data_IF_512040910643
#
_entry.id   IF_512040910643
#
_cell.length_a   1.000
_cell.length_b   1.000
_cell.length_c   1.000
_cell.angle_alpha   90.00
_cell.angle_beta   90.00
_cell.angle_gamma   90.00
#
_symmetry.space_group_name_H-M   'P 1'
#
loop_
_entity.id
_entity.type
_entity.pdbx_description
1 polymer ?
#
# COMPACT_ATOMS: atom_id res chain seq x y z
N UNK A 1 -5.64 -20.76 9.07
CA UNK A 1 -4.09 -20.42 8.20
C UNK A 1 -3.17 -20.57 9.61
N UNK A 2 -1.85 -21.16 9.27
CA UNK A 2 -1.00 -20.98 10.53
C UNK A 2 -0.41 -19.82 9.96
N UNK A 3 -0.09 -19.20 11.76
CA UNK A 3 0.63 -17.87 11.93
C UNK A 3 1.77 -17.75 11.37
N UNK A 4 2.87 -18.71 10.92
CA UNK A 4 3.75 -18.60 10.33
C UNK A 4 3.74 -18.19 8.97
N UNK A 5 2.92 -18.39 8.06
CA UNK A 5 2.19 -18.56 6.84
C UNK A 5 1.83 -17.27 6.80
N UNK A 6 1.19 -16.66 7.42
CA UNK A 6 0.86 -15.05 7.55
C UNK A 6 1.87 -14.09 7.52
N UNK A 7 2.55 -14.59 8.58
CA UNK A 7 3.92 -13.35 8.70
C UNK A 7 4.97 -13.67 7.86
N UNK A 8 5.00 -14.67 6.86
CA UNK A 8 6.15 -14.54 5.85
C UNK A 8 4.91 -13.74 4.51
N UNK A 9 3.92 -13.62 4.27
CA UNK A 9 3.14 -13.13 3.11
C UNK A 9 3.51 -11.73 3.41
N UNK A 10 2.89 -11.04 5.36
CA UNK A 10 3.19 -9.86 5.36
C UNK A 10 4.45 -9.07 5.05
N UNK A 11 5.42 -10.46 5.71
CA UNK A 11 7.08 -9.88 5.39
C UNK A 11 7.55 -9.57 3.70
N UNK A 12 6.80 -10.79 2.93
CA UNK A 12 7.43 -10.67 1.62
C UNK A 12 6.64 -9.15 1.08
N UNK A 13 5.00 -9.14 0.99
CA UNK A 13 4.18 -8.28 0.88
C UNK A 13 5.20 -6.67 1.34
N UNK A 14 5.63 -6.88 2.63
CA UNK A 14 6.52 -5.38 2.92
C UNK A 14 7.62 -5.27 2.33
N UNK A 15 8.36 -6.37 1.80
CA UNK A 15 9.18 -6.01 0.75
C UNK A 15 9.14 -5.45 -0.15
N UNK A 16 8.16 -5.97 -1.35
CA UNK A 16 7.69 -5.68 -2.49
C UNK A 16 7.43 -4.21 -2.18
N UNK A 17 6.17 -3.54 -1.57
CA UNK A 17 5.36 -2.67 -1.32
C UNK A 17 6.83 -1.17 -0.87
N UNK A 18 7.31 -1.49 0.31
CA UNK A 18 8.27 -0.39 0.48
C UNK A 18 9.01 0.17 -0.32
N UNK A 19 9.53 -1.26 -1.48
CA UNK A 19 10.30 -0.97 -2.79
C UNK A 19 9.78 -0.23 -3.68
N UNK A 20 8.29 0.13 -3.55
CA UNK A 20 7.74 0.33 -4.84
C UNK A 20 7.37 1.62 -5.42
N UNK A 21 7.18 2.59 -4.44
CA UNK A 21 8.09 3.96 -4.38
C UNK A 21 9.29 4.42 -4.97
N UNK A 22 10.11 3.97 -4.95
CA UNK A 22 11.17 4.10 -5.30
C UNK A 22 11.69 3.48 -6.76
N UNK A 23 11.50 2.46 -6.66
CA UNK A 23 11.42 2.07 -8.35
C UNK A 23 10.67 2.33 -9.47
N UNK A 24 9.16 2.39 -9.30
CA UNK A 24 8.45 3.29 -10.28
C UNK A 24 8.31 4.78 -9.90
N UNK A 25 8.79 5.13 -11.41
CA UNK A 25 8.37 6.50 -11.23
C UNK A 25 7.04 7.51 -11.32
N UNK A 26 6.09 6.18 -11.91
CA UNK A 26 4.51 6.62 -11.98
C UNK A 26 4.03 6.98 -10.67
N UNK A 27 3.31 7.73 -9.92
CA UNK A 27 2.52 8.44 -9.08
C UNK A 27 1.73 7.43 -8.69
N UNK A 28 1.38 7.14 -7.27
CA UNK A 28 0.10 6.05 -6.81
C UNK A 28 -0.72 6.91 -6.02
N UNK A 29 -0.26 7.92 -6.42
CA UNK A 29 -1.37 8.41 -5.38
C UNK A 29 -1.74 10.01 -6.01
N UNK A 30 -3.09 10.12 -5.91
CA UNK A 30 -3.34 11.86 -6.43
C UNK A 30 -3.02 12.60 -4.78
N UNK A 31 -2.13 13.68 -5.27
CA UNK A 31 -1.93 14.33 -4.70
C UNK A 31 -2.44 15.61 -4.14
N UNK A 32 -3.17 16.34 -3.39
CA UNK A 32 -3.58 18.17 -3.41
C UNK A 32 -3.19 18.96 -4.42
N UNK A 33 -1.64 18.99 -4.84
CA UNK A 33 -0.80 19.73 -5.66
C UNK A 33 -0.28 19.25 -6.54
N UNK A 34 -0.12 19.61 -7.65
CA UNK A 34 0.42 19.33 -8.57
C UNK A 34 2.22 18.83 -8.80
N UNK A 35 2.30 18.15 -9.14
CA UNK A 35 3.68 17.40 -9.17
C UNK A 35 4.65 18.44 -10.24
N UNK A 36 5.71 18.23 -10.31
CA UNK A 36 6.36 18.71 -11.32
C UNK A 36 6.57 17.93 -12.77
N UNK A 37 5.94 18.25 -13.91
CA UNK A 37 5.67 17.71 -14.86
C UNK A 37 4.05 17.24 -15.33
N UNK A 38 3.22 17.49 -14.24
CA UNK A 38 1.84 17.32 -14.13
C UNK A 38 0.92 18.79 -14.85
N UNK A 39 0.14 18.64 -15.78
CA UNK A 39 -0.93 19.90 -16.48
C UNK A 39 -1.44 20.38 -14.69
N UNK A 40 -1.38 21.50 -14.70
CA UNK A 40 -1.73 22.19 -14.02
C UNK A 40 -3.12 22.66 -13.96
N UNK A 41 -4.07 21.50 -13.36
CA UNK A 41 -5.64 21.66 -13.40
C UNK A 41 -5.67 22.82 -11.98
N UNK A 42 -7.43 23.71 -12.05
CA UNK A 42 -7.53 24.09 -10.85
C UNK A 42 -7.38 23.91 -9.49
N UNK A 43 -6.82 24.15 -8.74
CA UNK A 43 -6.05 24.01 -7.29
C UNK A 43 -7.75 22.93 -6.35
N UNK A 44 -9.00 23.77 -6.53
CA UNK A 44 -9.93 23.26 -6.28
C UNK A 44 -10.35 21.89 -6.30
N UNK A 45 -10.17 21.75 -7.87
CA UNK A 45 -10.24 20.54 -8.79
C UNK A 45 -9.94 19.40 -8.43
N UNK A 46 -8.29 19.49 -8.08
CA UNK A 46 -7.39 18.84 -7.67
C UNK A 46 -7.76 18.39 -6.39
N UNK A 47 -7.63 19.07 -5.00
CA UNK A 47 -8.23 18.49 -3.86
C UNK A 47 -9.84 17.58 -3.98
N UNK A 48 -10.58 18.09 -4.82
CA UNK A 48 -12.06 16.95 -5.05
C UNK A 48 -11.06 15.97 -5.01
N UNK A 49 -10.86 15.51 -6.25
CA UNK A 49 -10.24 14.43 -6.43
C UNK A 49 -9.11 13.78 -6.15
N UNK A 50 -7.95 14.65 -4.95
CA UNK A 50 -7.56 14.18 -4.17
C UNK A 50 -7.89 13.23 -2.67
N UNK A 51 -9.39 14.27 -2.41
CA UNK A 51 -10.19 13.77 -1.33
C UNK A 51 -11.11 12.53 -1.48
N UNK A 52 -11.55 12.28 -2.61
CA UNK A 52 -12.25 11.55 -3.49
C UNK A 52 -11.10 10.31 -3.84
N UNK A 53 -10.18 10.21 -4.04
CA UNK A 53 -9.15 9.25 -4.43
C UNK A 53 -9.17 8.70 -3.40
N UNK A 54 -8.64 8.86 -1.98
CA UNK A 54 -8.16 8.57 -0.62
C UNK A 54 -9.77 8.76 0.29
N UNK A 55 -10.67 8.75 0.07
CA UNK A 55 -12.09 8.15 0.17
C UNK A 55 -11.98 7.05 -0.14
N UNK A 56 -11.66 6.75 -1.35
CA UNK A 56 -11.53 5.40 -2.08
C UNK A 56 -11.03 4.31 -1.88
N UNK A 57 -9.53 4.90 -1.76
CA UNK A 57 -8.40 3.98 -1.04
C UNK A 57 -8.72 3.74 0.09
N UNK A 58 -9.34 4.97 1.55
CA UNK A 58 -9.52 4.45 2.42
C UNK A 58 -10.89 3.52 3.25
N UNK A 59 -12.01 3.55 2.19
CA UNK A 59 -12.93 2.78 2.11
C UNK A 59 -12.68 1.56 1.37
N UNK A 60 -11.70 1.33 0.41
CA UNK A 60 -11.52 -0.11 -0.03
C UNK A 60 -10.53 -0.41 0.98
N UNK A 61 -9.72 -0.07 1.70
CA UNK A 61 -8.95 -0.76 2.97
C UNK A 61 -9.33 -1.44 4.00
N UNK A 62 -10.68 -0.17 4.62
CA UNK A 62 -12.12 -0.46 5.50
C UNK A 62 -12.42 -1.84 4.59
N UNK A 63 -13.42 -1.80 3.28
CA UNK A 63 -13.72 -2.95 2.93
C UNK A 63 -12.69 -4.55 3.11
N UNK A 64 -11.38 -4.21 2.84
CA UNK A 64 -10.40 -5.20 2.31
C UNK A 64 -10.40 -5.83 4.37
N UNK A 65 -10.07 -5.09 5.25
CA UNK A 65 -10.13 -5.23 6.57
C UNK A 65 -11.41 -5.92 7.02
N UNK A 66 -12.63 -5.71 6.38
CA UNK A 66 -13.93 -6.21 6.79
C UNK A 66 -13.89 -7.61 6.22
N UNK A 67 -13.45 -7.97 4.46
CA UNK A 67 -14.15 -9.24 4.17
C UNK A 67 -12.73 -9.88 4.45
N UNK A 68 -11.34 -9.69 4.82
CA UNK A 68 -10.63 -10.46 5.89
C UNK A 68 -10.41 -10.85 6.84
N UNK A 69 -11.19 -10.10 8.03
CA UNK A 69 -11.27 -10.13 9.23
C UNK A 69 -12.50 -10.98 9.40
N UNK A 70 -13.48 -10.81 8.96
CA UNK A 70 -14.66 -11.33 9.33
C UNK A 70 -15.07 -13.09 8.33
N UNK A 71 -14.12 -13.67 7.20
CA UNK A 71 -13.70 -14.88 6.81
C UNK A 71 -13.55 -15.73 7.68
N UNK A 72 -14.76 -16.00 8.51
CA UNK A 72 -14.38 -17.43 9.89
C UNK A 72 -14.18 -18.69 8.86
N UNK A 73 -12.47 -18.42 8.78
CA UNK A 73 -12.42 -19.96 7.77
C UNK A 73 -12.42 -21.05 8.95
N UNK A 74 -13.42 -21.84 8.63
CA UNK A 74 -13.48 -23.62 9.26
C UNK A 74 -12.83 -24.49 8.45
N UNK A 75 -11.68 -24.55 8.85
CA UNK A 75 -10.45 -25.15 8.76
C UNK A 75 -10.45 -26.57 7.48
N UNK A 76 -11.58 -27.00 7.45
CA UNK A 76 -11.97 -28.47 7.39
C UNK A 76 -12.93 -28.68 6.01
N UNK A 77 -12.96 -27.74 5.06
CA UNK A 77 -13.22 -27.06 3.97
C UNK A 77 -12.22 -26.41 3.10
N UNK A 78 -11.95 -27.54 1.77
CA UNK A 78 -11.71 -26.79 0.71
C UNK A 78 -12.17 -25.72 0.08
N UNK A 79 -13.67 -25.29 -0.36
CA UNK A 79 -14.03 -24.38 -0.52
C UNK A 79 -14.04 -23.19 0.30
N UNK A 80 -13.60 -23.42 1.32
CA UNK A 80 -13.78 -22.04 2.29
C UNK A 80 -12.18 -21.20 1.93
N UNK A 81 -11.30 -22.50 2.02
CA UNK A 81 -9.97 -21.77 1.76
C UNK A 81 -9.77 -20.76 0.73
N UNK A 82 -10.24 -21.83 -0.57
CA UNK A 82 -10.44 -21.13 -1.62
C UNK A 82 -11.31 -19.77 -2.34
N UNK A 83 -11.91 -20.05 -1.56
CA UNK A 83 -13.30 -18.13 -1.31
C UNK A 83 -11.85 -17.53 -0.93
N UNK A 84 -11.61 -17.61 0.67
CA UNK A 84 -10.72 -17.15 1.61
C UNK A 84 -9.40 -16.18 0.24
N UNK A 85 -8.87 -17.54 -0.22
CA UNK A 85 -7.66 -16.76 -0.96
C UNK A 85 -7.83 -15.85 -1.90
N UNK A 86 -9.16 -16.26 -2.51
CA UNK A 86 -10.01 -15.01 -4.04
C UNK A 86 -10.33 -14.28 -3.31
N UNK A 87 -10.63 -13.73 -1.95
CA UNK A 87 -10.41 -12.42 -1.29
C UNK A 87 -9.76 -11.79 -1.34
N UNK A 88 -8.27 -12.41 -0.66
CA UNK A 88 -7.11 -12.37 -0.70
C UNK A 88 -6.83 -11.08 -2.09
N UNK A 89 -6.95 -12.16 -3.35
CA UNK A 89 -5.97 -11.88 -4.61
C UNK A 89 -6.81 -10.99 -4.90
N UNK A 90 -8.51 -10.90 -4.51
CA UNK A 90 -9.28 -9.78 -5.08
C UNK A 90 -9.12 -8.66 -4.92
N UNK A 91 -8.87 -8.52 -3.45
CA UNK A 91 -8.58 -7.30 -2.93
C UNK A 91 -7.14 -6.73 -3.33
N UNK A 92 -6.60 -7.26 -3.07
CA UNK A 92 -5.04 -6.95 -4.17
C UNK A 92 -5.23 -6.27 -5.37
N UNK A 93 -5.77 -7.11 -5.96
CA UNK A 93 -5.88 -6.61 -7.38
C UNK A 93 -6.58 -5.38 -7.53
N UNK A 94 -7.47 -4.97 -7.04
CA UNK A 94 -8.69 -3.89 -6.79
C UNK A 94 -7.80 -2.65 -6.06
N UNK A 95 -7.06 -2.64 -5.23
CA UNK A 95 -6.18 -2.28 -4.18
C UNK A 95 -4.92 -1.68 -5.72
N UNK A 96 -4.83 -2.67 -6.32
CA UNK A 96 -3.33 -2.49 -7.39
C UNK A 96 -3.95 -1.35 -8.22
N UNK A 97 -5.03 -1.67 -8.54
CA UNK A 97 -5.86 -1.03 -10.04
C UNK A 97 -6.50 0.44 -9.47
N UNK A 98 -6.58 0.50 -8.29
CA UNK A 98 -6.80 1.39 -7.30
C UNK A 98 -5.43 2.77 -7.25
N UNK A 99 -4.68 1.87 -6.96
CA UNK A 99 -3.02 2.65 -6.63
C UNK A 99 -2.52 2.92 -8.12
N UNK A 100 -2.82 1.99 -9.39
CA UNK A 100 -2.22 2.35 -10.61
C UNK A 100 -3.18 3.65 -11.47
N UNK A 101 -4.15 3.65 -11.03
CA UNK A 101 -5.05 4.91 -11.95
C UNK A 101 -4.12 6.27 -12.17
N UNK A 102 -3.58 6.54 -10.73
CA UNK A 102 -2.85 8.09 -11.42
C UNK A 102 -2.09 8.03 -11.96
N UNK A 103 -0.97 6.87 -12.36
CA UNK A 103 0.33 6.69 -13.15
C UNK A 103 -0.46 6.02 -14.41
N UNK A 104 -1.52 5.83 -14.17
CA UNK A 104 -2.36 5.57 -15.71
C UNK A 104 -2.64 6.81 -16.36
N UNK A 105 -3.74 7.88 -15.39
CA UNK A 105 -3.99 9.12 -15.81
C UNK A 105 -3.20 10.29 -16.42
N UNK A 106 -1.39 9.89 -15.90
CA UNK A 106 -1.00 10.67 -16.69
C UNK A 106 0.28 9.74 -17.08
N UNK A 107 0.03 8.57 -17.99
CA UNK A 107 0.70 8.15 -18.82
C UNK A 107 1.56 9.08 -19.56
N UNK A 108 1.22 10.04 -20.28
CA UNK A 108 1.43 10.90 -21.78
C UNK A 108 2.72 12.18 -20.90
N UNK A 109 2.92 12.30 -19.71
CA UNK A 109 3.56 13.23 -18.89
C UNK A 109 4.96 12.46 -17.96
N UNK A 110 6.17 13.34 -18.11
CA UNK A 110 6.89 13.21 -17.59
C UNK A 110 7.14 13.41 -15.93
N UNK A 111 6.44 12.57 -14.94
CA UNK A 111 6.54 13.38 -13.81
C UNK A 111 7.40 13.25 -12.71
N UNK A 112 8.36 13.90 -12.41
CA UNK A 112 9.31 14.43 -11.39
C UNK A 112 8.41 13.87 -9.96
N UNK A 113 8.86 12.73 -9.48
CA UNK A 113 8.71 12.58 -7.80
C UNK A 113 9.60 13.36 -6.91
N UNK A 114 9.17 14.20 -6.28
CA UNK A 114 10.28 14.80 -5.18
C UNK A 114 9.93 13.40 -3.95
N UNK A 115 11.17 13.45 -3.61
CA UNK A 115 11.36 13.06 -2.16
C UNK A 115 10.01 12.79 -1.08
N UNK A 116 9.70 13.79 -0.83
CA UNK A 116 8.77 14.16 0.01
C UNK A 116 7.19 13.27 -0.24
N UNK A 117 7.20 13.13 -1.78
CA UNK A 117 6.13 12.48 -2.09
C UNK A 117 6.38 10.92 -2.38
N UNK A 118 7.46 10.80 -2.56
CA UNK A 118 7.89 9.05 -2.38
C UNK A 118 7.31 8.82 -0.39
N UNK A 119 7.97 9.53 0.35
CA UNK A 119 7.49 9.49 1.98
C UNK A 119 6.45 9.09 1.94
N UNK A 120 5.61 9.88 0.87
CA UNK A 120 4.07 10.00 1.61
C UNK A 120 3.72 8.77 0.77
N UNK A 121 3.67 8.85 -0.17
CA UNK A 121 3.49 6.87 -0.79
C UNK A 121 4.25 5.47 -0.06
N UNK A 122 5.03 5.99 0.73
CA UNK A 122 5.78 5.16 1.35
C UNK A 122 4.99 4.63 2.80
N UNK A 123 4.48 6.26 3.24
CA UNK A 123 3.57 5.98 4.32
C UNK A 123 2.06 5.68 4.16
N UNK A 124 1.90 5.79 2.90
CA UNK A 124 0.67 5.01 2.34
C UNK A 124 0.64 3.43 2.13
N UNK A 125 1.75 3.07 1.91
CA UNK A 125 1.65 2.05 1.56
C UNK A 125 2.38 0.68 2.73
N UNK A 126 3.04 1.51 3.44
CA UNK A 126 2.80 1.03 5.51
C UNK A 126 1.35 0.65 6.16
N UNK A 127 0.65 1.84 5.83
CA UNK A 127 -0.83 1.98 6.11
C UNK A 127 -1.34 0.51 5.74
N UNK A 128 -1.66 0.59 4.53
CA UNK A 128 -2.40 -0.75 3.66
C UNK A 128 -1.03 -1.45 4.52
N UNK A 129 -0.64 -1.97 4.36
CA UNK A 129 0.47 -3.28 4.77
C UNK A 129 -0.06 -3.56 6.36
N UNK A 130 -0.17 -2.03 6.61
CA UNK A 130 -0.49 -2.52 8.56
C UNK A 130 -2.05 -3.09 8.40
N UNK A 131 -2.76 -2.81 8.13
CA UNK A 131 -4.96 -3.04 7.64
C UNK A 131 -4.14 -4.31 7.41
N UNK A 132 -3.84 -5.33 6.27
CA UNK A 132 -3.86 -6.34 6.16
C UNK A 132 -3.11 -7.48 7.33
N UNK A 133 -2.42 -6.75 7.97
CA UNK A 133 -1.71 -7.06 9.25
C UNK A 133 -2.46 -7.14 9.85
N UNK A 134 -3.37 -6.48 10.39
CA UNK A 134 -4.61 -6.67 11.34
C UNK A 134 -5.77 -7.21 11.11
N UNK A 135 -6.19 -7.19 10.09
CA UNK A 135 -6.87 -8.09 9.39
C UNK A 135 -6.79 -9.48 9.32
N UNK A 136 -5.48 -10.09 9.12
CA UNK A 136 -4.67 -11.10 9.44
C UNK A 136 -5.20 -11.58 10.94
N UNK A 137 -4.72 -10.83 11.65
CA UNK A 137 -4.96 -11.23 13.43
C UNK A 137 -6.03 -11.31 13.79
N UNK A 138 -7.13 -10.80 13.17
CA UNK A 138 -8.67 -10.37 13.54
C UNK A 138 -9.35 -12.18 13.06
N UNK A 139 -8.42 -12.71 12.20
CA UNK A 139 -8.99 -14.32 11.57
C UNK A 139 -7.88 -14.77 12.85
N UNK A 140 -7.17 -14.63 13.58
CA UNK A 140 -6.77 -16.10 14.65
C UNK A 140 -6.86 -15.77 15.99
N UNK A 141 -8.48 -14.73 16.11
CA UNK A 141 -9.07 -15.12 17.36
C UNK A 141 -8.91 -14.38 18.18
N UNK A 142 -7.21 -13.53 18.17
CA UNK A 142 -7.24 -12.99 19.65
C UNK A 142 -6.23 -11.57 19.33
N UNK A 143 -6.77 -10.31 18.90
CA UNK A 143 -5.98 -9.53 18.87
C UNK A 143 -5.44 -8.63 19.72
N UNK A 144 -4.08 -8.71 20.39
CA UNK A 144 -3.42 -8.80 21.85
C UNK A 144 -3.58 -6.74 21.37
N UNK A 145 -3.70 -6.26 22.55
CA UNK A 145 -3.61 -4.73 22.72
C UNK A 145 -2.00 -4.24 22.29
N UNK A 146 -2.34 -3.60 21.12
CA UNK A 146 -0.72 -3.43 20.64
C UNK A 146 -0.27 -1.94 20.90
N UNK A 147 1.11 -1.55 22.13
CA UNK A 147 1.17 -0.67 22.30
C UNK A 147 1.86 0.06 21.43
N UNK A 148 2.28 1.51 21.69
CA UNK A 148 2.98 2.64 20.74
C UNK A 148 4.31 2.29 19.95
N UNK A 149 4.90 1.49 20.89
CA UNK A 149 6.41 0.73 20.52
C UNK A 149 6.41 -0.09 19.58
N UNK A 150 5.32 -0.71 18.99
CA UNK A 150 4.80 -2.11 18.30
C UNK A 150 4.84 -0.97 16.69
N UNK A 151 4.20 0.08 16.81
CA UNK A 151 3.87 0.72 15.73
C UNK A 151 5.42 1.12 15.25
N UNK A 152 6.53 1.97 16.20
CA UNK A 152 7.25 2.47 15.82
C UNK A 152 8.64 1.72 15.27
N UNK A 153 8.55 0.63 15.83
CA UNK A 153 9.27 -0.99 15.43
C UNK A 153 8.74 -1.64 14.05
N UNK A 154 7.75 -2.15 14.19
CA UNK A 154 7.07 -1.82 12.52
C UNK A 154 7.03 -0.92 10.97
N UNK A 155 7.35 0.46 12.13
CA UNK A 155 7.60 1.30 10.80
C UNK A 155 8.78 1.69 10.62
N UNK A 156 9.82 1.15 11.48
CA UNK A 156 11.19 1.20 11.33
C UNK A 156 11.75 0.01 10.43
N UNK A 157 11.36 -1.23 10.60
CA UNK A 157 10.88 -2.44 9.88
C UNK A 157 11.25 -2.23 8.69
N UNK A 158 9.94 -1.78 8.15
CA UNK A 158 9.24 -1.55 6.66
C UNK A 158 10.04 -0.16 6.41
N UNK A 159 10.45 0.88 6.77
CA UNK A 159 11.58 1.65 5.75
C UNK A 159 13.27 0.70 6.07
N UNK A 160 13.77 -0.13 6.26
CA UNK A 160 14.40 -0.81 6.39
C UNK A 160 14.57 -1.86 5.48
N UNK A 161 13.41 -2.11 4.85
CA UNK A 161 13.02 -3.16 4.36
C UNK A 161 13.02 -2.29 2.76
N UNK A 162 12.54 -1.05 2.64
CA UNK A 162 12.54 0.04 1.60
C UNK A 162 13.82 0.33 1.08
N UNK A 163 15.06 0.20 2.08
CA UNK A 163 16.12 0.90 1.99
C UNK A 163 16.89 0.48 0.81
N UNK A 164 16.92 -0.37 -0.31
CA UNK A 164 17.39 -1.18 -1.44
C UNK A 164 17.28 -0.35 -2.51
N UNK A 165 15.60 -0.14 -2.56
CA UNK A 165 14.69 0.86 -3.20
C UNK A 165 15.46 2.30 -2.99
N UNK A 166 15.81 2.97 -2.22
CA UNK A 166 16.06 3.68 -2.14
C UNK A 166 17.73 4.08 -2.41
N UNK A 167 18.25 3.56 -2.07
CA UNK A 167 19.66 3.03 -2.29
C UNK A 167 20.09 3.37 -4.19
N UNK A 168 19.45 1.71 -4.37
CA UNK A 168 19.13 1.88 -6.25
C UNK A 168 19.21 3.36 -6.19
N UNK A 169 17.53 4.14 -6.08
CA UNK A 169 17.39 5.16 -7.15
C UNK A 169 18.42 6.39 -6.78
N UNK A 170 18.61 7.02 -5.41
CA UNK A 170 19.42 8.36 -4.99
C UNK A 170 20.66 7.45 -5.33
N UNK A 171 21.14 6.52 -5.26
CA UNK A 171 22.91 6.29 -4.55
C UNK A 171 23.51 5.97 -6.25
N UNK A 172 22.77 5.04 -6.54
CA UNK A 172 23.61 3.81 -7.48
C UNK A 172 22.53 4.80 -9.53
N UNK A 173 21.64 5.60 -9.08
CA UNK A 173 20.98 5.84 -10.63
C UNK A 173 21.20 7.39 -10.64
N UNK A 174 22.53 7.72 -10.66
CA UNK A 174 23.03 9.08 -10.78
C UNK A 174 22.08 9.39 -12.06
N UNK A 175 21.74 10.71 -11.89
CA UNK A 175 20.78 11.51 -12.78
C UNK A 175 21.46 12.64 -13.50
N UNK A 176 21.85 11.48 -14.98
CA UNK A 176 22.67 12.21 -15.78
C UNK A 176 21.94 13.33 -16.18
N UNK A 177 22.84 14.67 -15.65
CA UNK A 177 22.44 16.19 -15.65
C UNK A 177 21.99 16.36 -17.32
#
# INVERSE_FOLDING_TARGET
MNQSFAVWILIGLSLVTANLPFIIERPFLVLPWAQKGEPVAPAWMQWIFSIVFLCLLAGMAYVAWLLIGGAFVALSDLGSVALFIAKIVGVFLILALLLAYPGWRNRAHIIEKSFFVRLIELLVFYCLVGILGFAFEANMGNQFPQTWEFYAITFSLFLVLGYPGFVYRYLLRHRKR
#
